data_IF_738867166832
#
_entry.id   IF_738867166832
#
_cell.length_a   1.000
_cell.length_b   1.000
_cell.length_c   1.000
_cell.angle_alpha   90.00
_cell.angle_beta   90.00
_cell.angle_gamma   90.00
#
_symmetry.space_group_name_H-M   'P 1'
#
loop_
_entity.id
_entity.type
_entity.pdbx_description
1 polymer ?
#
# COMPACT_ATOMS: atom_id res chain seq x y z
N UNK A 1 -10.29 30.11 2.16
CA UNK A 1 -9.17 30.96 2.24
C UNK A 1 -8.27 31.07 1.69
N UNK A 2 -6.98 31.99 1.87
CA UNK A 2 -5.91 32.39 0.73
C UNK A 2 -5.06 31.85 0.97
N UNK A 3 -4.64 31.30 -0.23
CA UNK A 3 -3.23 30.75 -0.37
C UNK A 3 -2.44 31.85 -0.14
N UNK A 4 -1.11 31.66 1.23
CA UNK A 4 -0.30 32.45 2.02
C UNK A 4 0.69 32.15 0.79
N UNK A 5 1.73 33.53 0.04
CA UNK A 5 2.63 33.60 -1.15
C UNK A 5 3.61 33.19 -0.71
N UNK A 6 4.12 32.22 0.52
CA UNK A 6 5.36 31.77 0.99
C UNK A 6 5.71 30.65 0.06
N UNK A 7 4.87 30.41 -0.46
CA UNK A 7 5.78 28.54 -1.47
C UNK A 7 6.79 29.05 -2.86
N UNK A 8 6.14 30.48 -2.89
CA UNK A 8 6.87 31.02 -4.37
C UNK A 8 7.81 31.10 -4.79
N UNK A 9 8.88 30.54 -3.76
CA UNK A 9 10.53 30.93 -3.66
C UNK A 9 11.10 29.95 -4.23
N UNK A 10 11.94 30.77 -5.49
CA UNK A 10 12.50 29.91 -6.56
C UNK A 10 13.63 29.00 -5.74
N UNK A 11 13.73 29.25 -4.54
CA UNK A 11 14.85 28.34 -4.09
C UNK A 11 14.18 27.16 -3.21
N UNK A 12 12.75 26.79 -3.20
CA UNK A 12 12.30 25.70 -3.24
C UNK A 12 12.02 24.61 -4.32
N UNK A 13 12.59 24.73 -5.36
CA UNK A 13 12.87 24.27 -6.39
C UNK A 13 13.64 23.02 -6.24
N UNK A 14 13.17 21.43 -5.67
CA UNK A 14 13.47 20.46 -5.07
C UNK A 14 13.01 20.04 -3.65
N UNK A 15 12.00 20.88 -3.06
CA UNK A 15 11.48 20.51 -1.93
C UNK A 15 10.15 20.05 -2.54
N UNK A 16 9.85 19.84 -3.16
CA UNK A 16 8.45 19.10 -4.10
C UNK A 16 9.03 18.34 -3.80
N UNK A 17 9.92 17.17 -4.21
CA UNK A 17 10.31 15.83 -3.99
C UNK A 17 10.62 15.51 -2.50
N UNK A 18 10.79 16.37 -1.89
CA UNK A 18 11.07 16.11 -0.23
C UNK A 18 9.70 15.79 0.39
N UNK A 19 8.80 16.48 -0.05
CA UNK A 19 7.55 16.48 0.52
C UNK A 19 6.77 15.44 -0.06
N UNK A 20 7.17 14.84 -1.32
CA UNK A 20 6.59 13.57 -1.67
C UNK A 20 7.36 12.59 -1.13
N UNK A 21 8.18 12.60 -0.83
CA UNK A 21 9.09 12.02 0.15
C UNK A 21 8.45 11.55 1.40
N UNK A 22 8.34 12.66 2.37
CA UNK A 22 7.96 12.68 2.94
C UNK A 22 6.53 12.64 3.52
N UNK A 23 5.44 12.54 2.91
CA UNK A 23 3.89 11.85 2.03
C UNK A 23 4.15 10.53 2.40
N UNK A 24 5.11 10.39 1.34
CA UNK A 24 5.11 8.39 1.29
C UNK A 24 5.30 7.85 2.24
N UNK A 25 6.32 8.11 3.01
CA UNK A 25 7.06 8.06 4.39
C UNK A 25 5.71 8.03 5.55
N UNK A 26 5.18 9.35 5.75
CA UNK A 26 3.96 9.41 6.48
C UNK A 26 2.90 8.37 6.42
N UNK A 27 2.22 8.26 4.62
CA UNK A 27 1.34 7.60 4.22
C UNK A 27 1.79 5.71 4.78
N UNK A 28 2.95 5.40 5.11
CA UNK A 28 3.48 4.24 5.61
C UNK A 28 3.13 4.14 7.12
N UNK A 29 2.41 4.85 8.11
CA UNK A 29 2.83 5.07 9.48
C UNK A 29 1.23 4.49 9.44
N UNK A 30 0.34 4.00 8.55
CA UNK A 30 -0.84 3.04 9.47
C UNK A 30 -0.84 1.61 8.66
N UNK A 31 -0.31 0.59 9.87
CA UNK A 31 -0.57 -0.50 10.20
C UNK A 31 0.28 -1.36 9.10
N UNK A 32 1.38 -1.96 9.06
CA UNK A 32 1.91 -2.96 8.26
C UNK A 32 1.30 -4.24 7.72
N UNK A 33 0.31 -4.32 7.13
CA UNK A 33 -0.03 -5.03 6.73
C UNK A 33 -0.80 -5.32 5.40
N UNK A 34 -0.91 -6.17 4.44
CA UNK A 34 -0.22 -7.45 4.43
C UNK A 34 1.41 -7.14 4.93
N UNK A 35 2.12 -8.22 5.73
CA UNK A 35 3.21 -7.96 5.74
C UNK A 35 3.94 -8.23 4.65
N UNK A 36 5.08 -7.67 4.00
CA UNK A 36 5.95 -8.39 3.34
C UNK A 36 7.16 -7.63 2.96
N UNK A 37 7.82 -8.67 2.28
CA UNK A 37 9.07 -8.34 1.70
C UNK A 37 9.97 -8.45 0.70
N UNK A 38 11.08 -7.49 0.00
CA UNK A 38 11.40 -6.88 -0.84
C UNK A 38 12.71 -7.49 -1.07
N UNK A 39 13.21 -8.22 -1.99
CA UNK A 39 14.41 -8.90 -2.48
C UNK A 39 14.90 -8.17 -3.66
N UNK A 40 16.63 -7.78 -3.46
CA UNK A 40 17.24 -7.68 -4.77
C UNK A 40 17.62 -9.31 -5.34
N UNK A 41 17.21 -9.40 -6.47
CA UNK A 41 17.10 -10.97 -7.03
C UNK A 41 18.78 -10.65 -7.82
N UNK A 42 18.52 -9.35 -8.37
CA UNK A 42 20.07 -9.28 -9.20
C UNK A 42 19.92 -7.96 -9.47
N UNK A 43 21.04 -7.09 -10.16
CA UNK A 43 21.19 -5.32 -10.66
C UNK A 43 19.73 -4.65 -11.03
N UNK A 44 19.10 -5.63 -11.96
CA UNK A 44 17.70 -4.81 -12.43
C UNK A 44 16.69 -5.69 -12.29
N UNK A 45 16.17 -6.66 -10.96
CA UNK A 45 15.51 -7.68 -10.84
C UNK A 45 15.37 -7.06 -9.23
N UNK A 46 13.83 -7.28 -8.84
CA UNK A 46 13.34 -7.41 -7.34
C UNK A 46 12.18 -7.97 -7.53
N UNK A 47 12.10 -8.72 -6.08
CA UNK A 47 11.52 -9.87 -5.85
C UNK A 47 10.51 -9.17 -4.82
N UNK A 48 9.23 -9.43 -5.15
CA UNK A 48 7.83 -8.84 -3.33
C UNK A 48 7.39 -10.35 -3.35
N UNK A 49 7.16 -10.21 -2.06
CA UNK A 49 6.59 -11.36 -1.63
C UNK A 49 5.54 -11.05 -0.33
N UNK A 50 4.46 -10.94 -0.41
CA UNK A 50 3.50 -10.51 0.67
C UNK A 50 2.54 -11.89 1.13
N UNK A 51 2.58 -11.56 2.10
CA UNK A 51 1.50 -12.45 2.75
C UNK A 51 0.02 -12.19 3.21
N UNK A 52 -0.97 -12.97 2.45
CA UNK A 52 -2.07 -12.64 1.80
C UNK A 52 -3.13 -13.19 2.89
N UNK A 53 -3.12 -14.16 4.05
CA UNK A 53 -4.14 -15.18 4.66
C UNK A 53 -5.32 -14.92 3.98
N UNK A 54 -6.57 -15.81 4.16
CA UNK A 54 -7.78 -15.42 3.90
C UNK A 54 -8.60 -14.99 2.50
N UNK A 55 -7.11 -14.65 1.60
CA UNK A 55 -7.64 -14.62 0.28
C UNK A 55 -7.23 -15.31 -0.72
N UNK A 56 -8.83 -15.49 -1.76
CA UNK A 56 -8.04 -16.67 -2.96
C UNK A 56 -7.31 -15.87 -3.87
N UNK A 57 -7.36 -16.42 -4.96
CA UNK A 57 -6.40 -15.49 -6.15
C UNK A 57 -7.36 -14.73 -6.65
N UNK A 58 -8.85 -15.02 -6.82
CA UNK A 58 -9.70 -14.14 -7.14
C UNK A 58 -10.36 -13.26 -6.52
N UNK A 59 -9.64 -12.95 -5.18
CA UNK A 59 -10.07 -11.66 -4.35
C UNK A 59 -8.66 -10.73 -4.16
N UNK A 60 -7.61 -11.14 -4.85
CA UNK A 60 -6.42 -10.62 -5.49
C UNK A 60 -6.27 -9.69 -6.90
N UNK A 61 -5.69 -8.45 -6.53
CA UNK A 61 -5.54 -7.39 -7.65
C UNK A 61 -4.39 -7.40 -7.77
N UNK A 62 -3.46 -7.31 -8.93
CA UNK A 62 -2.29 -6.97 -9.33
C UNK A 62 -1.95 -5.48 -10.63
N UNK A 63 -1.44 -4.38 -10.24
CA UNK A 63 -2.05 -3.99 -11.37
C UNK A 63 -0.33 -2.39 -10.93
N UNK A 64 -0.36 -2.36 -12.00
CA UNK A 64 0.66 -0.82 -12.17
C UNK A 64 0.04 0.40 -12.91
N UNK A 65 -0.15 1.58 -11.51
CA UNK A 65 -0.57 2.65 -11.81
C UNK A 65 0.38 3.90 -11.49
N UNK A 66 0.69 4.56 -13.00
CA UNK A 66 1.61 5.82 -12.46
C UNK A 66 3.04 5.14 -11.80
N UNK A 67 3.66 4.44 -12.65
CA UNK A 67 4.98 4.22 -12.18
C UNK A 67 5.02 3.33 -10.76
N UNK A 68 3.57 2.87 -10.30
CA UNK A 68 3.95 2.77 -8.89
C UNK A 68 3.10 1.09 -9.11
N UNK A 69 3.12 -0.05 -8.63
CA UNK A 69 2.99 -1.60 -8.22
C UNK A 69 1.84 -0.75 -7.07
N UNK A 70 0.49 -1.08 -7.45
CA UNK A 70 -0.71 -1.88 -6.65
C UNK A 70 -1.19 -2.73 -6.55
N UNK A 71 -0.87 -3.35 -5.11
CA UNK A 71 -1.88 -5.08 -4.85
C UNK A 71 -3.04 -4.02 -4.12
N UNK A 72 -4.43 -5.00 -4.11
CA UNK A 72 -5.49 -4.69 -3.63
C UNK A 72 -5.81 -6.02 -3.20
N UNK A 73 -6.41 -6.52 -2.12
CA UNK A 73 -6.82 -7.57 -1.61
C UNK A 73 -8.18 -6.83 -1.38
N UNK A 74 -9.35 -8.36 -1.95
CA UNK A 74 -11.07 -7.97 -1.40
C UNK A 74 -11.55 -8.83 -1.17
N UNK A 75 -11.85 -9.03 0.22
CA UNK A 75 -12.63 -10.15 0.58
C UNK A 75 -13.89 -10.00 0.07
N UNK A 76 -14.71 -10.68 -0.55
CA UNK A 76 -15.75 -10.94 -1.25
C UNK A 76 -16.74 -11.95 -0.31
N UNK A 77 -16.36 -12.54 0.64
CA UNK A 77 -17.34 -13.33 1.43
C UNK A 77 -18.22 -12.63 2.20
N UNK A 78 -19.51 -12.58 1.68
CA UNK A 78 -20.26 -12.25 2.75
C UNK A 78 -20.21 -12.82 4.54
N UNK A 79 -19.58 -12.16 5.66
CA UNK A 79 -19.26 -12.78 6.62
C UNK A 79 -20.30 -13.13 7.61
N UNK A 80 -21.88 -12.37 7.16
CA UNK A 80 -23.17 -12.67 7.81
C UNK A 80 -23.46 -14.01 8.14
N UNK A 81 -23.39 -15.24 7.28
CA UNK A 81 -23.59 -16.49 7.17
C UNK A 81 -22.66 -17.56 7.41
N UNK A 82 -21.88 -16.90 8.34
CA UNK A 82 -20.65 -18.27 9.21
C UNK A 82 -20.72 -18.04 10.31
N UNK A 83 -20.76 -19.09 10.52
CA UNK A 83 -20.60 -19.51 12.40
C UNK A 83 -19.39 -19.31 12.56
N UNK A 84 -18.90 -18.54 13.14
CA UNK A 84 -17.22 -18.83 13.79
C UNK A 84 -17.05 -19.86 15.50
N UNK A 85 -16.74 -20.56 15.41
CA UNK A 85 -16.10 -20.91 16.74
C UNK A 85 -14.85 -20.16 17.69
N UNK A 86 -14.22 -20.09 16.34
CA UNK A 86 -12.72 -18.90 16.84
C UNK A 86 -12.32 -18.60 15.57
N UNK A 87 -12.33 -17.27 15.22
CA UNK A 87 -11.54 -16.55 14.09
C UNK A 87 -10.16 -16.13 14.15
N UNK A 88 -8.78 -16.57 14.41
CA UNK A 88 -8.24 -15.99 14.07
C UNK A 88 -7.05 -15.30 13.14
N UNK A 89 -7.81 -15.17 12.07
CA UNK A 89 -7.47 -15.02 10.65
C UNK A 89 -8.32 -13.29 10.21
N UNK A 90 -7.25 -12.49 10.28
CA UNK A 90 -8.04 -11.08 10.14
C UNK A 90 -7.66 -11.01 8.95
N UNK A 91 -8.28 -11.00 7.65
CA UNK A 91 -9.30 -11.08 6.45
C UNK A 91 -9.41 -9.38 5.91
N UNK A 92 -8.99 -8.34 6.25
CA UNK A 92 -9.26 -6.79 6.30
C UNK A 92 -8.66 -6.93 4.66
N UNK A 93 -9.61 -5.85 3.89
CA UNK A 93 -9.01 -5.38 2.79
C UNK A 93 -8.10 -4.67 2.79
N UNK A 94 -7.22 -4.29 1.59
CA UNK A 94 -5.93 -3.36 1.69
C UNK A 94 -5.52 -3.51 0.02
N UNK A 95 -5.18 -2.25 0.10
CA UNK A 95 -4.26 -1.83 -1.05
C UNK A 95 -2.76 -1.12 -0.54
N UNK A 96 -1.99 -1.72 -1.29
CA UNK A 96 -0.75 -1.32 -1.01
C UNK A 96 0.06 -0.90 -2.64
#
# INVERSE_FOLDING_TARGET
MSRLPVFDNPLLLGFDHFERVLDRVAKSSAEGYPPYNIEQVSEEELRITLAVAGFSMDDLEVTTEDNQLVIRGRNSEDEATRIYLHRGIAARQFQR
#
